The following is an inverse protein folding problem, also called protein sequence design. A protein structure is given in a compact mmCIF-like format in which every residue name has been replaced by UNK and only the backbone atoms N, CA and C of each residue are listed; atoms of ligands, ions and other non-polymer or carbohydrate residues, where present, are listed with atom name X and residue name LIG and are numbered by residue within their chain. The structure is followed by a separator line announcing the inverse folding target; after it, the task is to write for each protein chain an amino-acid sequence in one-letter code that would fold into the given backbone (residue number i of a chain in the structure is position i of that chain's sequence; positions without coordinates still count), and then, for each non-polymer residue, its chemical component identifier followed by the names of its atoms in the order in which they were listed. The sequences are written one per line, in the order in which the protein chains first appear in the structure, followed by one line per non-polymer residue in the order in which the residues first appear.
data_IF_849903891241
#
_entry.id   IF_849903891241
#
_cell.length_a   1.000
_cell.length_b   1.000
_cell.length_c   1.000
_cell.angle_alpha   90.00
_cell.angle_beta   90.00
_cell.angle_gamma   90.00
#
_symmetry.space_group_name_H-M   'P 1'
#
loop_
_entity.id
_entity.type
_entity.pdbx_description
1 polymer ?
#
# COMPACT_ATOMS: atom_id res chain seq x y z
N UNK A 1 -16.02 -16.34 -21.59
CA UNK A 1 -14.66 -15.46 -21.34
C UNK A 1 -13.75 -15.19 -21.86
N UNK A 2 -13.39 -15.75 -22.83
CA UNK A 2 -11.77 -16.51 -23.44
C UNK A 2 -11.88 -15.05 -24.79
N UNK A 3 -13.01 -15.21 -25.08
CA UNK A 3 -12.57 -13.77 -25.83
C UNK A 3 -12.67 -12.32 -25.65
N UNK A 4 -12.90 -12.59 -24.39
CA UNK A 4 -12.81 -10.60 -23.44
C UNK A 4 -10.56 -11.07 -22.67
N UNK A 5 -10.44 -12.33 -22.70
CA UNK A 5 -8.64 -12.65 -22.46
C UNK A 5 -8.73 -13.17 -21.24
N UNK A 6 -9.59 -14.44 -20.62
CA UNK A 6 -9.58 -15.25 -19.66
C UNK A 6 -8.90 -16.50 -20.07
N UNK A 7 -8.40 -17.01 -19.49
CA UNK A 7 -7.47 -18.24 -20.42
C UNK A 7 -8.77 -19.53 -20.37
N UNK A 8 -9.79 -19.35 -19.96
CA UNK A 8 -11.19 -20.52 -20.15
C UNK A 8 -12.62 -19.56 -19.79
N UNK A 9 -13.42 -20.22 -20.25
CA UNK A 9 -15.00 -20.19 -20.04
C UNK A 9 -15.28 -19.98 -18.77
N UNK A 10 -15.84 -19.57 -17.91
CA UNK A 10 -16.37 -19.81 -16.31
C UNK A 10 -17.43 -19.33 -16.37
N UNK A 11 -18.10 -20.53 -15.08
CA UNK A 11 -19.31 -20.66 -15.05
C UNK A 11 -20.33 -19.65 -13.71
N UNK A 12 -20.78 -18.96 -14.47
CA UNK A 12 -21.72 -17.85 -13.55
C UNK A 12 -22.64 -18.72 -12.89
N UNK A 13 -23.80 -19.09 -13.43
CA UNK A 13 -24.43 -20.35 -12.65
C UNK A 13 -24.47 -21.72 -12.92
N UNK A 14 -24.78 -22.26 -11.86
CA UNK A 14 -24.33 -24.33 -11.66
C UNK A 14 -25.68 -24.60 -12.34
N UNK A 15 -26.02 -25.88 -12.60
CA UNK A 15 -26.81 -26.51 -13.00
C UNK A 15 -27.84 -26.69 -12.21
N UNK A 16 -27.40 -26.47 -10.55
CA UNK A 16 -28.55 -26.62 -9.40
C UNK A 16 -29.27 -25.51 -9.23
N UNK A 17 -28.83 -24.46 -10.41
CA UNK A 17 -29.32 -23.01 -10.02
C UNK A 17 -28.50 -22.11 -9.12
N UNK A 18 -27.71 -22.28 -8.24
CA UNK A 18 -26.69 -21.39 -7.53
C UNK A 18 -25.69 -20.60 -8.59
N UNK A 19 -25.45 -19.28 -7.92
CA UNK A 19 -24.69 -18.72 -8.27
C UNK A 19 -23.17 -18.89 -8.25
N UNK A 20 -22.43 -18.99 -8.99
CA UNK A 20 -20.55 -18.96 -8.75
C UNK A 20 -20.60 -17.61 -7.73
N UNK A 21 -18.98 -17.65 -6.93
CA UNK A 21 -18.73 -16.30 -6.12
C UNK A 21 -18.22 -15.25 -7.30
N UNK A 22 -18.12 -15.51 -8.25
CA UNK A 22 -17.84 -14.75 -9.77
C UNK A 22 -18.87 -14.08 -9.72
N UNK A 23 -20.48 -14.55 -9.91
CA UNK A 23 -21.63 -13.74 -10.43
C UNK A 23 -21.54 -12.47 -9.17
N UNK A 24 -21.36 -12.55 -7.93
CA UNK A 24 -21.64 -11.62 -6.98
C UNK A 24 -20.50 -10.64 -6.74
N UNK A 25 -19.21 -10.99 -7.24
CA UNK A 25 -18.06 -10.06 -7.73
C UNK A 25 -18.25 -9.11 -9.06
N UNK A 26 -18.77 -9.73 -9.75
CA UNK A 26 -19.27 -8.66 -11.28
C UNK A 26 -20.14 -8.05 -10.92
N UNK A 27 -21.48 -8.16 -9.99
CA UNK A 27 -22.76 -7.41 -9.48
C UNK A 27 -21.84 -6.16 -9.15
N UNK A 28 -21.32 -6.43 -8.17
CA UNK A 28 -20.51 -5.33 -7.10
C UNK A 28 -19.60 -4.53 -7.87
N UNK A 29 -18.82 -5.11 -9.09
CA UNK A 29 -18.35 -3.71 -10.06
C UNK A 29 -19.26 -3.21 -10.56
N UNK A 30 -20.43 -3.42 -11.09
CA UNK A 30 -21.82 -2.94 -12.05
C UNK A 30 -21.37 -1.96 -11.11
N UNK A 31 -21.91 -2.34 -9.90
CA UNK A 31 -23.14 -1.35 -9.23
C UNK A 31 -22.20 0.00 -8.23
N UNK A 32 -20.72 -0.44 -8.56
CA UNK A 32 -19.84 0.97 -8.64
C UNK A 32 -19.71 1.44 -9.84
N UNK A 33 -19.83 1.55 -10.83
CA UNK A 33 -19.86 1.99 -12.09
C UNK A 33 -21.14 2.58 -12.17
N UNK A 34 -21.98 2.07 -11.68
CA UNK A 34 -23.42 2.54 -11.64
C UNK A 34 -23.42 3.95 -11.10
N UNK A 35 -22.49 4.22 -9.80
CA UNK A 35 -22.89 5.02 -8.75
C UNK A 35 -21.61 5.58 -9.22
N UNK A 36 -21.48 5.90 -10.68
CA UNK A 36 -20.54 7.20 -10.99
C UNK A 36 -18.88 7.41 -11.47
N UNK A 37 -18.10 5.89 -10.31
CA UNK A 37 -17.01 5.91 -10.53
C UNK A 37 -16.72 5.85 -11.93
N UNK A 38 -15.74 5.91 -12.71
CA UNK A 38 -15.55 5.94 -13.69
C UNK A 38 -13.88 4.61 -13.94
N UNK A 39 -13.28 4.56 -12.67
CA UNK A 39 -12.32 3.86 -12.68
C UNK A 39 -12.39 3.15 -11.16
N UNK A 40 -12.37 1.74 -11.36
CA UNK A 40 -12.30 0.99 -9.98
C UNK A 40 -11.07 0.63 -9.94
N UNK A 41 -10.35 0.30 -8.26
CA UNK A 41 -9.34 -0.30 -7.81
C UNK A 41 -9.10 -0.99 -6.70
N UNK A 42 -9.01 -1.82 -7.09
CA UNK A 42 -9.12 -3.15 -6.18
C UNK A 42 -7.77 -3.76 -5.33
N UNK A 43 -7.68 -4.31 -4.46
CA UNK A 43 -6.13 -4.28 -3.56
C UNK A 43 -6.32 -5.31 -3.54
N UNK A 44 -5.32 -6.35 -3.75
CA UNK A 44 -5.93 -8.15 -3.89
C UNK A 44 -4.39 -8.69 -3.25
N UNK A 45 -4.89 -9.83 -2.51
CA UNK A 45 -4.03 -10.80 -2.11
C UNK A 45 -3.03 -11.36 -3.00
N UNK A 46 -1.59 -10.98 -3.35
CA UNK A 46 -1.12 -11.85 -4.46
C UNK A 46 -1.61 -13.41 -4.76
N UNK A 47 -2.25 -14.46 -3.83
CA UNK A 47 -2.74 -15.47 -4.37
C UNK A 47 -3.86 -15.28 -5.49
N UNK A 48 -4.64 -13.83 -5.25
CA UNK A 48 -5.49 -13.57 -6.33
C UNK A 48 -5.15 -13.05 -7.40
N UNK A 49 -3.90 -13.54 -7.75
CA UNK A 49 -3.28 -13.04 -9.16
C UNK A 49 -3.70 -13.48 -10.40
N UNK A 50 -3.96 -14.87 -10.23
CA UNK A 50 -5.11 -15.47 -11.65
C UNK A 50 -6.12 -14.98 -11.89
N UNK A 51 -6.84 -14.40 -10.67
CA UNK A 51 -8.32 -13.69 -10.91
C UNK A 51 -8.49 -12.34 -11.55
N UNK A 52 -7.36 -11.80 -11.91
CA UNK A 52 -7.09 -10.09 -12.17
C UNK A 52 -7.92 -10.49 -13.84
N UNK A 53 -7.46 -11.17 -14.83
CA UNK A 53 -7.42 -11.23 -16.45
C UNK A 53 -9.26 -11.97 -16.16
N UNK A 54 -9.69 -12.82 -15.54
CA UNK A 54 -11.06 -13.04 -15.39
C UNK A 54 -11.96 -11.96 -14.61
N UNK A 55 -12.03 -11.10 -14.32
CA UNK A 55 -12.69 -10.25 -13.75
C UNK A 55 -13.00 -8.95 -14.89
N UNK A 56 -11.43 -8.53 -15.12
CA UNK A 56 -11.00 -7.61 -16.15
C UNK A 56 -12.20 -7.82 -17.38
N UNK A 57 -12.03 -8.77 -18.14
CA UNK A 57 -12.67 -9.90 -19.18
C UNK A 57 -13.95 -10.11 -18.96
N UNK A 58 -14.66 -9.93 -17.37
CA UNK A 58 -16.21 -9.78 -17.22
C UNK A 58 -16.71 -8.83 -17.60
N UNK A 59 -15.97 -7.96 -17.22
CA UNK A 59 -16.39 -6.35 -17.48
C UNK A 59 -16.31 -5.94 -18.56
N UNK A 60 -15.27 -6.43 -19.73
CA UNK A 60 -15.32 -6.07 -21.33
C UNK A 60 -16.24 -6.72 -21.77
N UNK A 61 -16.59 -7.93 -21.29
CA UNK A 61 -17.78 -8.30 -21.64
C UNK A 61 -19.58 -7.80 -22.03
N UNK A 62 -18.91 -7.05 -20.61
CA UNK A 62 -20.34 -6.34 -20.02
C UNK A 62 -20.24 -5.08 -20.99
N UNK A 63 -19.47 -4.47 -21.77
CA UNK A 63 -18.96 -3.02 -22.44
C UNK A 63 -18.65 -2.30 -21.96
N UNK A 64 -18.23 -2.54 -20.26
CA UNK A 64 -16.73 -1.49 -19.80
C UNK A 64 -15.59 -1.39 -20.74
N UNK A 65 -14.90 -0.16 -20.81
CA UNK A 65 -14.02 -0.11 -21.20
C UNK A 65 -12.74 -0.61 -20.87
N UNK A 66 -11.47 -1.07 -21.33
CA UNK A 66 -10.64 -1.54 -21.06
C UNK A 66 -9.98 -0.67 -20.04
N UNK A 67 -9.18 -1.01 -18.64
CA UNK A 67 -9.11 0.19 -17.77
C UNK A 67 -10.02 0.58 -16.85
N UNK A 68 -11.21 0.79 -17.33
CA UNK A 68 -11.99 0.33 -16.38
C UNK A 68 -11.40 -0.49 -14.75
N UNK A 69 -11.11 -0.99 -14.23
CA UNK A 69 -10.35 -2.06 -13.35
C UNK A 69 -8.95 -1.93 -13.11
N UNK A 70 -8.65 -1.55 -12.42
CA UNK A 70 -7.16 -1.43 -12.05
C UNK A 70 -6.76 -2.48 -10.86
N UNK A 71 -5.79 -3.40 -10.41
CA UNK A 71 -5.26 -4.26 -9.86
C UNK A 71 -4.11 -4.07 -8.97
N UNK A 72 -4.24 -3.52 -7.72
CA UNK A 72 -2.76 -3.84 -7.30
C UNK A 72 -2.74 -5.20 -6.08
N UNK A 73 -2.14 -5.80 -6.52
CA UNK A 73 -1.60 -6.71 -5.98
C UNK A 73 -0.78 -6.75 -4.43
N UNK A 74 -1.22 -7.33 -3.39
CA UNK A 74 -0.41 -7.30 -1.87
C UNK A 74 0.25 -8.12 -1.70
N UNK A 75 1.52 -7.98 -1.18
CA UNK A 75 2.23 -9.79 -0.71
C UNK A 75 2.12 -9.67 0.67
N UNK A 76 2.16 -10.70 0.91
CA UNK A 76 2.14 -11.12 2.59
C UNK A 76 3.23 -10.29 3.43
N UNK A 77 3.14 -9.83 4.08
CA UNK A 77 4.06 -9.75 5.57
C UNK A 77 4.39 -10.39 6.61
N UNK A 78 5.02 -10.53 6.62
CA UNK A 78 5.16 -11.23 8.02
C UNK A 78 5.81 -10.71 9.02
N UNK A 79 5.30 -10.96 10.64
CA UNK A 79 5.83 -10.12 11.25
C UNK A 79 6.61 -11.05 11.96
N UNK A 80 7.87 -10.46 12.56
CA UNK A 80 9.28 -11.25 13.08
C UNK A 80 9.99 -10.29 14.31
N UNK A 81 9.80 -11.30 15.21
CA UNK A 81 10.82 -10.83 16.68
C UNK A 81 11.67 -11.52 16.35
N UNK A 82 12.99 -11.10 17.00
CA UNK A 82 14.39 -11.34 17.10
C UNK A 82 14.63 -12.14 16.05
N UNK A 83 14.49 -12.45 14.74
CA UNK A 83 14.52 -13.32 13.34
C UNK A 83 13.65 -14.57 13.73
N UNK A 84 12.80 -14.38 14.54
CA UNK A 84 12.05 -15.82 14.47
C UNK A 84 10.75 -15.11 14.03
N UNK A 85 9.85 -16.12 13.55
CA UNK A 85 8.49 -15.73 12.73
C UNK A 85 7.42 -15.61 13.96
N UNK A 86 6.61 -14.56 14.38
CA UNK A 86 5.65 -14.44 15.17
C UNK A 86 4.60 -15.61 14.78
N UNK A 87 4.58 -16.49 15.07
CA UNK A 87 3.11 -17.30 14.15
C UNK A 87 1.56 -16.51 14.59
N UNK A 88 1.20 -16.75 13.29
CA UNK A 88 -0.17 -15.77 13.72
C UNK A 88 -1.53 -17.52 13.63
N UNK A 89 -2.13 -17.31 14.46
CA UNK A 89 -2.97 -18.69 14.01
C UNK A 89 -3.83 -18.58 13.91
N UNK A 90 -5.23 -17.75 13.23
CA UNK A 90 -6.75 -17.75 12.96
C UNK A 90 -7.67 -18.72 14.15
N UNK A 91 -6.64 -20.32 14.10
CA UNK A 91 -7.44 -20.86 14.96
C UNK A 91 -7.24 -21.31 16.84
N UNK A 92 -6.54 -20.34 17.28
CA UNK A 92 -5.58 -20.12 18.40
C UNK A 92 -5.77 -18.85 18.60
N UNK A 93 -6.62 -18.19 18.58
CA UNK A 93 -6.93 -16.56 18.74
C UNK A 93 -5.75 -15.84 18.64
N UNK A 94 -4.45 -15.92 18.26
CA UNK A 94 -3.56 -15.61 18.70
C UNK A 94 -3.27 -14.81 16.84
N UNK A 95 -3.60 -13.87 16.36
CA UNK A 95 -3.81 -13.31 15.41
C UNK A 95 -3.45 -11.80 15.63
N UNK A 96 -2.45 -11.18 15.68
CA UNK A 96 -1.90 -9.78 15.74
C UNK A 96 -2.82 -8.86 14.72
N UNK A 97 -3.90 -8.05 15.70
CA UNK A 97 -4.56 -7.45 14.77
C UNK A 97 -3.61 -5.84 14.72
N UNK A 98 -4.30 -5.33 13.60
CA UNK A 98 -3.53 -3.62 12.97
C UNK A 98 -3.71 -3.00 14.71
N UNK A 99 -5.00 -3.06 15.45
CA UNK A 99 -4.87 -2.06 16.45
C UNK A 99 -3.72 -2.73 17.05
N UNK A 100 -3.77 -4.21 17.70
CA UNK A 100 -2.33 -4.27 18.48
C UNK A 100 -1.17 -3.95 17.96
N UNK A 101 -0.88 -4.14 16.91
CA UNK A 101 0.48 -3.79 15.96
C UNK A 101 0.56 -2.45 16.32
N UNK A 102 -0.17 -1.41 16.06
CA UNK A 102 -0.04 0.33 16.13
C UNK A 102 0.15 0.77 17.68
N UNK A 103 -0.84 -0.24 18.91
CA UNK A 103 -0.37 0.19 20.40
C UNK A 103 1.31 -0.51 20.91
N UNK A 104 1.52 -1.39 20.12
CA UNK A 104 2.88 -1.70 20.33
C UNK A 104 3.86 -1.44 20.01
N UNK A 105 4.06 -0.46 18.38
CA UNK A 105 4.86 -0.02 17.65
C UNK A 105 4.75 1.30 17.42
N UNK A 106 3.70 1.74 17.96
CA UNK A 106 3.29 3.21 17.31
C UNK A 106 2.64 3.43 15.69
N UNK A 107 2.00 4.49 15.85
CA UNK A 107 1.20 4.36 14.43
C UNK A 107 2.13 4.87 13.77
N UNK A 108 2.76 5.86 13.67
CA UNK A 108 4.07 6.08 12.61
C UNK A 108 4.86 5.50 12.10
N UNK A 109 5.28 4.43 13.39
CA UNK A 109 6.51 2.92 12.84
C UNK A 109 5.72 2.16 11.61
N UNK A 110 4.11 1.72 12.32
CA UNK A 110 3.53 1.01 11.86
C UNK A 110 3.36 1.49 10.26
N UNK A 111 3.00 3.08 9.93
CA UNK A 111 2.65 3.44 8.79
C UNK A 111 3.91 3.69 7.74
N UNK A 112 5.39 4.23 8.73
CA UNK A 112 6.61 3.83 7.73
C UNK A 112 6.41 2.52 6.92
N UNK A 113 6.47 1.56 7.78
CA UNK A 113 7.33 0.03 7.92
C UNK A 113 6.57 -0.29 6.56
N UNK A 114 4.94 -0.16 6.58
CA UNK A 114 4.01 -0.38 5.25
C UNK A 114 4.46 0.32 4.51
N UNK A 115 4.45 1.86 4.05
CA UNK A 115 4.57 2.45 2.93
C UNK A 115 5.71 2.36 2.12
N UNK A 116 6.88 2.80 3.45
CA UNK A 116 8.64 2.15 2.41
C UNK A 116 9.10 1.02 1.29
N UNK A 117 7.94 0.34 1.20
CA UNK A 117 8.10 -0.57 0.65
C UNK A 117 6.86 -0.68 -0.82
N UNK A 118 7.25 -1.05 -1.83
CA UNK A 118 6.23 -1.44 -2.78
C UNK A 118 5.30 -2.39 -2.49
N UNK A 119 3.97 -2.11 -3.21
CA UNK A 119 2.88 -2.97 -2.14
C UNK A 119 3.19 -4.69 -3.04
N UNK A 120 3.85 -5.19 -3.77
CA UNK A 120 4.02 -6.23 -4.57
C UNK A 120 5.58 -7.13 -3.95
N UNK A 121 6.10 -5.85 -2.97
CA UNK A 121 7.38 -6.51 -2.19
C UNK A 121 6.90 -7.31 -1.18
N UNK A 122 7.41 -8.69 -0.91
CA UNK A 122 7.30 -9.21 0.46
C UNK A 122 8.32 -9.09 1.30
N UNK A 123 8.04 -8.82 2.51
CA UNK A 123 9.45 -7.92 3.47
C UNK A 123 8.39 -8.63 5.01
N UNK A 124 9.62 -8.64 5.74
CA UNK A 124 9.40 -8.46 7.19
C UNK A 124 9.51 -7.84 7.80
N UNK A 125 8.12 -7.89 8.94
CA UNK A 125 8.20 -6.47 9.83
C UNK A 125 8.64 -7.30 11.27
N UNK A 126 9.65 -6.24 11.12
CA UNK A 126 10.47 -6.64 12.43
C UNK A 126 10.07 -5.58 13.57
N UNK A 127 9.39 -6.02 14.56
CA UNK A 127 8.73 -5.75 15.67
C UNK A 127 9.80 -4.96 16.65
N UNK A 128 10.87 -5.90 16.86
CA UNK A 128 12.11 -5.23 17.37
C UNK A 128 12.83 -4.23 16.90
N UNK A 129 12.95 -3.96 15.78
CA UNK A 129 13.54 -2.99 15.06
C UNK A 129 12.51 -1.83 15.30
N UNK A 130 11.11 -1.74 14.92
CA UNK A 130 9.75 -1.10 14.64
C UNK A 130 10.08 0.11 15.89
N UNK A 131 10.04 -0.97 17.58
CA UNK A 131 10.55 -0.77 18.88
C UNK A 131 11.64 0.40 18.59
N UNK A 132 12.53 0.10 18.29
CA UNK A 132 13.91 1.00 18.97
C UNK A 132 14.05 2.25 18.15
N UNK A 133 14.36 3.06 19.66
CA UNK A 133 14.74 4.56 19.46
C UNK A 133 16.21 4.87 19.17
N UNK A 134 16.22 4.12 18.12
CA UNK A 134 17.99 3.99 17.81
C UNK A 134 18.50 4.42 16.13
N UNK A 135 19.13 4.97 16.10
CA UNK A 135 19.72 5.43 14.63
C UNK A 135 19.12 4.18 13.88
N UNK A 136 19.20 3.24 14.31
CA UNK A 136 18.84 1.84 13.21
C UNK A 136 17.57 1.78 12.88
N UNK A 137 16.35 2.20 13.69
CA UNK A 137 15.36 2.54 13.28
C UNK A 137 15.10 4.08 12.48
N UNK A 138 14.63 3.79 11.05
CA UNK A 138 14.68 4.71 9.66
C UNK A 138 13.19 5.68 9.91
N UNK A 139 12.37 5.08 11.01
CA UNK A 139 10.98 6.10 12.01
C UNK A 139 11.67 6.85 12.81
N UNK A 140 12.85 6.53 13.71
CA UNK A 140 13.36 7.07 14.38
C UNK A 140 14.51 8.31 14.01
N UNK A 141 14.91 7.98 13.05
CA UNK A 141 16.08 8.81 12.43
C UNK A 141 15.17 9.71 11.16
N UNK A 142 13.74 9.72 10.82
CA UNK A 142 13.39 10.50 10.02
C UNK A 142 12.34 11.59 11.40
N UNK A 143 11.87 11.06 12.46
CA UNK A 143 11.38 11.85 13.36
C UNK A 143 11.90 12.67 13.95
N UNK A 144 13.57 12.10 14.55
CA UNK A 144 14.58 13.02 15.01
C UNK A 144 15.19 14.20 13.50
N UNK A 145 14.99 13.98 12.73
CA UNK A 145 15.73 14.93 11.57
C UNK A 145 14.14 15.52 11.91
N UNK A 146 12.66 15.46 11.47
CA UNK A 146 11.42 16.47 11.71
C UNK A 146 11.77 17.56 12.97
N UNK A 147 12.08 16.61 13.98
CA UNK A 147 11.92 17.75 15.69
C UNK A 147 13.34 18.87 15.21
N UNK A 148 14.89 18.13 14.68
CA UNK A 148 15.54 19.03 14.40
C UNK A 148 15.52 20.15 13.82
N UNK A 149 14.29 20.22 12.00
CA UNK A 149 13.99 21.32 11.45
C UNK A 149 13.15 21.73 11.95
N UNK A 150 11.83 21.20 12.90
CA UNK A 150 11.40 22.19 13.64
C UNK A 150 11.85 23.36 14.55
N UNK A 151 12.82 22.68 15.25
CA UNK A 151 13.67 23.52 16.41
C UNK A 151 14.34 24.69 15.35
N UNK A 152 15.21 24.58 13.91
CA UNK A 152 15.95 25.38 13.47
C UNK A 152 14.41 26.72 13.30
N UNK A 153 13.71 26.27 12.86
CA UNK A 153 12.63 27.34 12.25
C UNK A 153 12.07 27.69 13.47
N UNK A 154 12.12 27.33 14.40
CA UNK A 154 11.34 28.30 15.42
C UNK A 154 12.82 29.37 15.81
N UNK A 155 13.82 29.28 16.22
CA UNK A 155 14.93 29.81 16.41
C UNK A 155 15.30 30.58 15.22
N UNK A 156 15.29 30.49 14.16
CA UNK A 156 15.37 30.79 12.96
C UNK A 156 14.69 32.47 12.91
N UNK A 157 15.38 33.49 12.27
CA UNK A 157 14.85 35.03 12.10
C UNK A 157 13.51 34.99 11.03
N UNK A 158 12.76 35.99 11.15
CA UNK A 158 11.62 36.13 10.30
C UNK A 158 12.12 36.19 9.04
N UNK A 159 11.45 35.15 8.32
CA UNK A 159 12.11 34.76 6.65
C UNK A 159 11.19 35.68 6.25
N UNK A 160 12.09 36.30 4.82
CA UNK A 160 10.86 36.86 3.65
C UNK A 160 10.49 35.74 2.40
N UNK A 161 9.48 35.55 1.72
CA UNK A 161 9.24 34.89 0.55
C UNK A 161 10.05 35.45 -0.50
N UNK A 162 10.63 36.40 -0.69
CA UNK A 162 11.51 36.86 -1.90
C UNK A 162 13.15 36.46 -1.02
N UNK A 163 13.47 35.15 -1.22
CA UNK A 163 14.93 35.09 -0.34
C UNK A 163 15.29 34.95 -2.72
N UNK A 164 17.02 35.58 -2.61
CA UNK A 164 17.87 35.48 -3.46
C UNK A 164 18.23 33.91 -3.21
N UNK A 165 17.81 33.23 -3.97
CA UNK A 165 18.61 31.79 -4.14
C UNK A 165 20.10 31.74 -4.50
N UNK A 166 20.70 32.68 -5.43
CA UNK A 166 21.68 32.98 -5.81
C UNK A 166 23.00 32.39 -4.86
N UNK A 167 23.01 32.36 -3.62
CA UNK A 167 23.74 32.00 -2.55
C UNK A 167 23.86 30.23 -2.19
N UNK A 168 22.66 29.82 -2.66
CA UNK A 168 22.55 28.09 -2.45
C UNK A 168 23.65 27.80 -3.63
N UNK A 169 25.41 27.34 -3.57
CA UNK A 169 25.85 26.89 -4.46
C UNK A 169 27.19 25.95 -4.15
N UNK A 170 26.73 25.68 -3.17
CA UNK A 170 27.78 24.79 -2.36
C UNK A 170 27.28 23.27 -3.07
N UNK A 171 27.84 22.23 -3.26
CA UNK A 171 27.20 20.89 -3.85
C UNK A 171 26.12 20.25 -2.60
N UNK A 172 26.30 20.75 -1.40
CA UNK A 172 25.49 19.96 -0.41
C UNK A 172 24.19 20.38 -0.47
N UNK A 173 23.79 21.99 -0.93
CA UNK A 173 22.96 22.38 -1.68
C UNK A 173 22.04 21.87 -2.28
N UNK A 174 22.94 22.18 -3.65
CA UNK A 174 22.59 21.70 -4.72
C UNK A 174 22.00 20.25 -4.85
N UNK A 175 22.56 19.59 -4.07
CA UNK A 175 22.26 18.35 -4.19
C UNK A 175 20.76 17.73 -3.17
N UNK A 176 20.96 18.92 -1.85
CA UNK A 176 19.53 18.75 -1.46
C UNK A 176 18.19 19.27 -2.23
N UNK A 177 18.13 20.50 -3.05
CA UNK A 177 17.11 20.81 -4.08
C UNK A 177 17.04 20.04 -5.17
N UNK A 178 17.98 19.20 -5.27
CA UNK A 178 17.52 17.64 -6.39
C UNK A 178 16.95 17.31 -5.89
N UNK A 179 16.77 16.80 -4.61
CA UNK A 179 16.28 15.52 -3.77
C UNK A 179 15.20 16.41 -3.62
N UNK A 180 14.88 17.66 -3.33
CA UNK A 180 13.36 17.91 -2.64
C UNK A 180 12.57 18.00 -4.38
N UNK A 181 13.22 18.19 -5.27
CA UNK A 181 12.70 18.28 -6.49
C UNK A 181 11.90 17.08 -6.92
N UNK A 182 12.90 16.16 -6.80
CA UNK A 182 12.51 14.35 -7.08
C UNK A 182 11.52 13.70 -6.46
N UNK A 183 11.65 14.28 -5.21
CA UNK A 183 9.87 13.69 -4.03
C UNK A 183 9.06 14.60 -4.56
#
# INVERSE_FOLDING_TARGET
STEFGDDKNRVLRKQNGFYTYLTPDIANHIYKVERGYSKLINLWGADHHGYIPRMQAALTALGYPKGTLEVDLIQMVRLVENGEEVKMSKRTGNAVTIRELCDDVGVDAARYFFLCRALDTQFDFDLGLARSQTNDNPVYYVQYAYARICSILKNAPKYHRQAEYTLLNTAKETDLLKHINEF
#
